data_IF_706996709370
#
_entry.id   IF_706996709370
#
_cell.length_a   1.000
_cell.length_b   1.000
_cell.length_c   1.000
_cell.angle_alpha   90.00
_cell.angle_beta   90.00
_cell.angle_gamma   90.00
#
_symmetry.space_group_name_H-M   'P 1'
#
loop_
_entity.id
_entity.type
_entity.pdbx_description
1 polymer ?
#
# COMPACT_ATOMS: atom_id res chain seq x y z
N UNK A 1 -0.95 -5.36 24.11
CA UNK A 1 0.81 -5.93 24.12
C UNK A 1 0.68 -6.73 22.89
N UNK A 2 1.54 -6.35 21.99
CA UNK A 2 1.52 -7.04 20.60
C UNK A 2 2.23 -6.22 19.54
N UNK A 3 3.46 -5.24 19.91
CA UNK A 3 4.48 -5.16 18.79
C UNK A 3 5.26 -6.03 17.86
N UNK A 4 4.55 -6.95 17.06
CA UNK A 4 5.23 -7.83 16.41
C UNK A 4 6.21 -7.20 15.19
N UNK A 5 7.30 -7.21 15.75
CA UNK A 5 8.56 -7.21 14.70
C UNK A 5 8.59 -7.04 13.42
N UNK A 6 8.57 -5.91 12.33
CA UNK A 6 9.02 -6.14 11.02
C UNK A 6 10.05 -7.01 11.24
N UNK A 7 9.74 -8.28 10.03
CA UNK A 7 11.13 -9.32 10.00
C UNK A 7 11.64 -8.74 8.91
N UNK A 8 13.42 -8.72 9.06
CA UNK A 8 14.13 -8.08 8.32
C UNK A 8 13.87 -8.61 6.75
N UNK A 9 13.85 -10.18 6.28
CA UNK A 9 13.32 -10.68 5.39
C UNK A 9 12.54 -10.63 4.69
N UNK A 10 11.41 -9.73 5.11
CA UNK A 10 10.23 -8.67 4.35
C UNK A 10 11.03 -7.78 4.22
N UNK A 11 11.48 -6.57 4.84
CA UNK A 11 12.08 -5.75 4.12
C UNK A 11 12.69 -5.74 3.02
N UNK A 12 13.93 -6.86 2.61
CA UNK A 12 14.45 -7.45 1.66
C UNK A 12 13.95 -7.64 0.85
N UNK A 13 12.64 -8.24 0.54
CA UNK A 13 12.23 -8.88 -0.07
C UNK A 13 10.90 -7.84 -0.75
N UNK A 14 10.24 -7.14 -0.15
CA UNK A 14 9.69 -6.27 -1.08
C UNK A 14 10.37 -4.91 -1.57
N UNK A 15 11.60 -4.73 -0.87
CA UNK A 15 12.98 -3.63 -1.52
C UNK A 15 13.38 -4.04 -2.50
N UNK A 16 13.88 -5.83 -2.90
CA UNK A 16 14.40 -6.48 -3.78
C UNK A 16 13.12 -6.74 -4.84
N UNK A 17 11.56 -6.98 -4.58
CA UNK A 17 10.62 -6.97 -5.63
C UNK A 17 10.66 -5.44 -6.20
N UNK A 18 10.78 -4.58 -5.19
CA UNK A 18 10.54 -3.30 -5.65
C UNK A 18 11.81 -2.69 -6.54
N UNK A 19 12.27 -3.27 -5.96
CA UNK A 19 14.06 -3.11 -7.35
C UNK A 19 14.13 -4.08 -8.32
N UNK A 20 13.51 -4.74 -8.43
CA UNK A 20 14.11 -5.89 -9.49
C UNK A 20 12.27 -5.69 -10.80
N UNK A 21 11.48 -5.34 -10.21
CA UNK A 21 10.21 -4.86 -10.81
C UNK A 21 9.87 -3.46 -11.04
N UNK A 22 10.19 -2.66 -10.06
CA UNK A 22 10.18 -1.17 -10.21
C UNK A 22 10.70 0.11 -9.69
N UNK A 23 12.40 -0.45 -9.86
CA UNK A 23 13.01 0.59 -10.06
C UNK A 23 13.51 1.49 -11.23
N UNK A 24 12.93 3.28 -11.33
CA UNK A 24 12.98 3.40 -12.42
C UNK A 24 14.37 3.86 -12.93
N UNK A 25 15.43 3.14 -13.87
CA UNK A 25 16.39 3.72 -14.53
C UNK A 25 16.17 5.12 -15.23
N UNK A 26 14.85 5.87 -15.16
CA UNK A 26 14.65 7.06 -15.92
C UNK A 26 12.88 7.34 -15.48
N UNK A 27 13.44 9.09 -15.87
CA UNK A 27 12.29 9.99 -15.22
C UNK A 27 11.27 10.20 -16.65
N UNK A 28 11.47 9.14 -17.76
CA UNK A 28 10.72 8.56 -18.94
C UNK A 28 9.40 7.23 -18.57
N UNK A 29 10.59 6.45 -17.80
CA UNK A 29 9.32 5.35 -17.20
C UNK A 29 8.77 5.43 -16.28
N UNK A 30 8.95 6.72 -15.01
CA UNK A 30 8.24 7.03 -14.39
C UNK A 30 6.94 8.32 -14.85
N UNK A 31 6.99 9.23 -16.07
CA UNK A 31 6.07 9.60 -16.58
C UNK A 31 5.34 8.73 -17.18
N UNK A 32 5.53 7.25 -18.30
CA UNK A 32 4.87 6.29 -18.90
C UNK A 32 3.64 5.55 -17.44
N UNK A 33 4.30 5.49 -16.30
CA UNK A 33 4.00 5.05 -15.35
C UNK A 33 2.54 5.88 -14.46
N UNK A 34 3.22 6.87 -14.58
CA UNK A 34 2.38 7.93 -14.24
C UNK A 34 1.07 7.99 -15.29
N UNK A 35 0.99 7.96 -16.16
CA UNK A 35 0.22 8.04 -17.36
C UNK A 35 -0.64 6.68 -17.11
N UNK A 36 -0.04 5.26 -16.89
CA UNK A 36 -0.86 3.87 -17.12
C UNK A 36 -1.44 4.36 -15.80
N UNK A 37 -0.86 4.93 -14.46
CA UNK A 37 -1.77 5.35 -13.01
C UNK A 37 -2.86 5.61 -13.53
N UNK A 38 -3.31 6.53 -13.91
CA UNK A 38 -3.92 7.94 -14.58
C UNK A 38 -4.74 6.93 -15.62
N UNK A 39 -5.01 6.07 -16.55
CA UNK A 39 -5.19 5.76 -17.77
C UNK A 39 -6.25 4.19 -17.17
N UNK A 40 -4.84 3.84 -17.37
CA UNK A 40 -5.33 2.06 -17.51
C UNK A 40 -6.02 1.47 -15.63
N UNK A 41 -5.28 2.37 -14.61
CA UNK A 41 -5.28 2.22 -12.94
C UNK A 41 -4.70 0.93 -12.13
N UNK A 42 -3.82 1.19 -11.48
CA UNK A 42 -2.91 0.34 -11.12
C UNK A 42 -3.17 -0.79 -9.86
N UNK A 43 -3.60 -1.40 -10.52
CA UNK A 43 -3.65 -2.83 -9.28
C UNK A 43 -2.75 -3.61 -8.45
N UNK A 44 -3.01 -3.15 -6.93
CA UNK A 44 -2.66 -3.72 -6.05
C UNK A 44 -2.92 -5.11 -5.73
N UNK A 45 -1.68 -5.73 -5.26
CA UNK A 45 -1.97 -7.27 -5.08
C UNK A 45 -1.49 -7.41 -3.43
N UNK A 46 -2.29 -7.74 -2.23
CA UNK A 46 -1.44 -7.40 -0.49
C UNK A 46 -2.05 -8.86 0.13
N UNK A 47 -1.12 -9.03 0.66
CA UNK A 47 -1.34 -10.63 1.81
C UNK A 47 -0.76 -9.84 2.82
N UNK A 48 -1.74 -9.14 3.94
CA UNK A 48 -1.12 -8.64 5.02
C UNK A 48 -2.38 -8.80 6.46
N UNK A 49 -1.70 -8.27 7.55
CA UNK A 49 -2.40 -8.27 8.94
C UNK A 49 -3.20 -7.13 8.55
N UNK A 50 -4.28 -6.50 8.31
CA UNK A 50 -4.91 -5.62 8.89
C UNK A 50 -5.58 -4.89 10.14
N UNK A 51 -5.37 -4.32 10.69
CA UNK A 51 -5.38 -3.14 11.79
C UNK A 51 -6.29 -1.93 11.44
N UNK A 52 -7.19 -1.93 12.65
CA UNK A 52 -8.23 -0.47 12.09
C UNK A 52 -8.54 0.19 13.50
N UNK A 53 -8.56 1.90 13.41
CA UNK A 53 -8.57 2.33 14.43
C UNK A 53 -9.48 3.92 13.99
N UNK A 54 -10.51 3.44 14.65
CA UNK A 54 -11.92 4.48 14.40
C UNK A 54 -11.85 5.22 15.50
N UNK A 55 -12.73 6.75 15.13
CA UNK A 55 -12.85 7.74 16.22
C UNK A 55 -13.42 6.81 17.28
N UNK A 56 -14.11 6.33 17.83
CA UNK A 56 -15.05 5.51 18.72
C UNK A 56 -13.67 4.59 19.66
N UNK A 57 -12.64 4.35 19.03
CA UNK A 57 -11.46 3.25 19.37
C UNK A 57 -10.79 2.32 18.50
N UNK A 58 -10.15 1.51 18.68
CA UNK A 58 -9.22 0.46 18.21
C UNK A 58 -10.19 -1.09 17.99
N UNK A 59 -10.46 -1.30 17.35
CA UNK A 59 -11.23 -2.87 17.05
C UNK A 59 -9.97 -4.26 17.10
N UNK A 60 -9.85 -4.67 17.93
CA UNK A 60 -8.94 -5.70 18.04
C UNK A 60 -8.99 -7.13 17.08
N UNK A 61 -10.07 -6.85 16.14
CA UNK A 61 -9.91 -7.97 15.20
C UNK A 61 -9.16 -7.52 14.39
N UNK A 62 -8.14 -7.61 14.32
CA UNK A 62 -6.64 -7.56 13.31
C UNK A 62 -6.73 -8.97 12.30
N UNK A 63 -6.68 -8.74 11.50
CA UNK A 63 -6.81 -10.05 10.19
C UNK A 63 -6.16 -9.94 9.08
N UNK A 64 -5.40 -10.97 8.99
CA UNK A 64 -4.67 -11.59 7.72
C UNK A 64 -6.01 -11.44 6.64
N UNK A 65 -5.49 -10.69 5.58
CA UNK A 65 -6.44 -10.34 4.23
C UNK A 65 -5.81 -10.85 2.96
N UNK A 66 -5.93 -11.20 2.55
CA UNK A 66 -5.47 -11.13 0.79
C UNK A 66 -6.56 -10.07 -0.13
N UNK A 67 -5.79 -9.19 -0.63
CA UNK A 67 -6.72 -7.71 -1.06
C UNK A 67 -6.45 -7.60 -3.00
N UNK A 68 -7.04 -8.20 -3.71
CA UNK A 68 -6.60 -7.71 -5.14
C UNK A 68 -7.69 -6.62 -5.65
N UNK A 69 -7.11 -4.90 -5.91
CA UNK A 69 -7.93 -4.20 -5.96
C UNK A 69 -7.23 -2.72 -7.21
N UNK A 70 -8.11 -2.43 -7.69
CA UNK A 70 -7.83 -1.20 -8.63
C UNK A 70 -7.31 -0.32 -7.59
N UNK A 71 -6.04 0.32 -7.46
CA UNK A 71 -6.10 1.95 -6.86
C UNK A 71 -6.50 2.66 -7.23
N UNK A 72 -7.15 3.89 -6.56
CA UNK A 72 -7.85 5.41 -7.52
C UNK A 72 -6.19 6.28 -7.64
N UNK A 73 -6.62 7.02 -8.69
CA UNK A 73 -5.48 7.57 -9.67
C UNK A 73 -5.05 8.38 -8.81
N UNK A 74 -5.12 8.88 -7.50
CA UNK A 74 -4.43 9.61 -6.81
C UNK A 74 -3.34 8.88 -5.87
N UNK A 75 -3.89 7.83 -5.47
CA UNK A 75 -3.14 6.57 -4.82
C UNK A 75 -1.99 6.40 -5.71
N UNK A 76 -2.36 6.18 -6.73
CA UNK A 76 -1.93 5.43 -7.81
C UNK A 76 -0.55 6.36 -8.58
N UNK A 77 -0.70 7.71 -8.19
CA UNK A 77 0.30 9.04 -8.97
C UNK A 77 1.23 8.75 -7.47
N UNK A 78 1.04 8.76 -6.47
CA UNK A 78 2.01 9.12 -4.94
C UNK A 78 2.70 8.06 -4.57
N UNK A 79 2.27 6.72 -4.80
CA UNK A 79 3.04 5.21 -4.56
C UNK A 79 4.28 5.37 -5.18
N UNK A 80 4.40 5.15 -6.64
CA UNK A 80 5.69 5.44 -7.82
C UNK A 80 6.06 6.59 -6.91
N UNK A 81 5.51 7.68 -6.84
CA UNK A 81 6.45 8.59 -6.48
C UNK A 81 7.47 8.86 -5.07
N UNK A 82 6.45 8.26 -3.94
CA UNK A 82 6.96 7.64 -2.86
C UNK A 82 8.32 6.97 -2.86
N UNK A 83 7.98 5.85 -3.65
CA UNK A 83 9.47 4.60 -4.23
C UNK A 83 10.03 5.55 -5.14
N UNK A 84 9.81 6.28 -6.30
CA UNK A 84 11.48 6.72 -6.47
C UNK A 84 11.91 7.66 -6.04
N UNK A 85 11.44 8.06 -4.76
CA UNK A 85 11.73 9.06 -3.93
C UNK A 85 12.98 8.70 -3.09
N UNK A 86 12.54 6.71 -2.71
CA UNK A 86 13.70 6.32 -1.69
C UNK A 86 13.09 6.91 -0.50
N UNK A 87 11.61 6.85 -0.10
CA UNK A 87 11.14 6.42 1.18
C UNK A 87 11.15 5.76 1.64
N UNK A 88 11.70 5.26 3.00
CA UNK A 88 11.78 4.08 4.16
C UNK A 88 9.99 2.73 3.87
N UNK A 89 10.58 1.98 4.56
CA UNK A 89 9.56 0.93 4.22
C UNK A 89 8.65 1.13 4.86
N UNK A 90 8.50 1.60 6.18
CA UNK A 90 7.49 1.99 6.58
C UNK A 90 6.57 2.92 6.33
N UNK A 91 7.18 4.31 5.58
CA UNK A 91 5.91 5.51 5.12
C UNK A 91 5.73 4.87 3.76
N UNK A 92 6.55 3.73 2.83
CA UNK A 92 5.88 2.68 1.82
C UNK A 92 4.27 2.53 2.35
N UNK A 93 4.51 1.89 3.48
CA UNK A 93 3.55 0.40 3.97
C UNK A 93 2.61 1.51 4.17
N UNK A 94 2.39 2.86 5.26
CA UNK A 94 1.66 3.50 5.86
C UNK A 94 0.87 4.11 4.19
N UNK A 95 1.31 4.64 3.25
CA UNK A 95 0.94 5.05 2.36
C UNK A 95 -0.32 4.23 1.53
N UNK A 96 0.60 2.57 1.65
CA UNK A 96 -0.20 1.66 0.93
C UNK A 96 -1.41 1.33 1.78
N UNK A 97 -1.34 1.58 3.07
CA UNK A 97 -2.22 0.98 4.12
C UNK A 97 -3.41 2.22 4.05
N UNK A 98 -3.42 3.45 3.51
CA UNK A 98 -3.98 4.47 3.57
C UNK A 98 -5.32 4.35 2.35
N UNK A 99 -4.12 3.61 1.31
CA UNK A 99 -4.80 3.35 -0.32
C UNK A 99 -5.96 2.12 0.37
N UNK A 100 -5.53 0.95 0.72
CA UNK A 100 -6.17 0.13 0.86
C UNK A 100 -7.60 0.38 2.01
N UNK A 101 -7.30 1.26 2.59
CA UNK A 101 -8.22 2.12 4.04
C UNK A 101 -9.32 2.86 3.32
N UNK A 102 -8.72 3.62 2.06
CA UNK A 102 -10.09 4.31 1.08
C UNK A 102 -10.84 3.51 0.63
N UNK A 103 -9.99 2.92 -0.60
CA UNK A 103 -10.51 2.02 -1.46
C UNK A 103 -11.77 0.71 -0.75
N UNK A 104 -11.17 -0.39 -0.07
CA UNK A 104 -11.85 -1.29 0.35
C UNK A 104 -12.59 -0.93 1.70
N UNK A 105 -11.86 -0.31 2.39
CA UNK A 105 -13.01 0.02 3.99
C UNK A 105 -13.53 1.25 3.71
N UNK A 106 -13.43 2.01 3.56
CA UNK A 106 -13.98 3.42 3.65
C UNK A 106 -15.14 3.69 2.06
N UNK A 107 -15.05 2.64 0.98
CA UNK A 107 -15.74 2.69 0.26
C UNK A 107 -15.49 3.90 -1.06
N UNK A 108 -13.70 4.26 -0.98
CA UNK A 108 -13.62 5.70 -1.64
C UNK A 108 -14.32 6.77 -0.98
N UNK A 109 -14.10 6.67 0.70
CA UNK A 109 -14.70 7.50 1.38
C UNK A 109 -16.22 7.66 1.41
N UNK A 110 -17.23 6.87 1.14
CA UNK A 110 -18.65 6.34 1.25
C UNK A 110 -19.13 6.19 2.73
N UNK A 111 -17.75 5.76 3.33
CA UNK A 111 -18.63 5.04 4.18
C UNK A 111 -17.30 4.74 5.55
N UNK A 112 -17.40 4.75 6.79
CA UNK A 112 -16.19 4.46 7.74
C UNK A 112 -15.46 5.69 7.89
N UNK A 113 -16.24 7.08 8.38
CA UNK A 113 -15.10 8.20 7.92
C UNK A 113 -14.45 7.87 9.30
N UNK A 114 -13.22 8.37 8.75
CA UNK A 114 -12.21 8.51 10.51
C UNK A 114 -11.76 7.23 10.44
N UNK A 115 -11.95 6.27 9.72
CA UNK A 115 -11.35 5.04 10.10
C UNK A 115 -9.94 5.20 9.47
N UNK A 116 -9.11 4.84 10.28
CA UNK A 116 -7.50 4.89 9.90
C UNK A 116 -7.29 2.79 9.69
N UNK A 117 -6.25 2.46 8.78
CA UNK A 117 -6.11 1.26 8.53
C UNK A 117 -4.58 1.19 8.50
N UNK A 118 -3.79 0.23 9.66
CA UNK A 118 -2.58 -0.03 9.46
C UNK A 118 -2.22 -1.60 8.58
N UNK A 119 -1.26 -1.71 8.32
CA UNK A 119 -1.02 -2.97 7.69
C UNK A 119 0.46 -3.50 8.64
N UNK A 120 0.09 -4.80 9.51
CA UNK A 120 1.42 -5.07 9.78
C UNK A 120 1.42 -6.86 9.72
N UNK A 121 2.46 -7.42 9.78
CA UNK A 121 2.43 -8.93 9.05
C UNK A 121 2.54 -9.15 7.52
N UNK A 122 2.94 -8.08 7.35
CA UNK A 122 3.24 -8.10 5.56
C UNK A 122 3.31 -9.31 5.11
N UNK A 123 2.91 -10.03 4.35
CA UNK A 123 3.90 -11.35 3.72
C UNK A 123 3.78 -11.14 2.27
N UNK A 124 3.52 -10.42 1.80
CA UNK A 124 3.31 -10.31 0.44
C UNK A 124 2.75 -8.62 0.17
N UNK A 125 3.17 -7.84 -1.00
CA UNK A 125 2.77 -6.70 -1.76
C UNK A 125 3.08 -6.73 -2.88
N UNK A 126 2.54 -6.46 -3.87
CA UNK A 126 2.68 -6.37 -5.49
C UNK A 126 1.82 -5.56 -5.85
N UNK A 127 2.53 -4.82 -6.81
CA UNK A 127 1.69 -3.82 -8.24
C UNK A 127 2.00 -4.09 -9.33
N UNK A 128 0.57 -3.89 -10.08
CA UNK A 128 0.56 -4.38 -11.59
C UNK A 128 -0.23 -3.00 -11.85
N UNK A 129 0.16 -2.87 -13.25
CA UNK A 129 -0.46 -1.79 -14.53
C UNK A 129 -1.04 -2.66 -15.36
#
# INVERSE_FOLDING_TARGET
MGVKQPRPQLATRLENEVRTRWQPQGRARARARQKAATTDGIMIDVQARFGYTATAGSTDQSRIRHLTLALPPHHATRLPDAQASGLDEDQLLQLTAEALGETYFRDNGRRAHGLEVELTDVLDLQFRL
#
